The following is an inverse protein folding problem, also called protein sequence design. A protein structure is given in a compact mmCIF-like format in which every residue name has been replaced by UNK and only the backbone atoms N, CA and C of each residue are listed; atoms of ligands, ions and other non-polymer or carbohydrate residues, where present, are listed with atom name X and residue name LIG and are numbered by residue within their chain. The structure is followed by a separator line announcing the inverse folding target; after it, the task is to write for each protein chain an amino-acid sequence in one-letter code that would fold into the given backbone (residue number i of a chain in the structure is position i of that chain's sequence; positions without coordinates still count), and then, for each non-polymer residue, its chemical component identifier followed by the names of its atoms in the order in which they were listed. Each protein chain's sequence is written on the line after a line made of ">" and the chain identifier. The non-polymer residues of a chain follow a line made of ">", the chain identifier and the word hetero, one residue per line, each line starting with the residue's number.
data_IF_359210737353
#
_entry.id   IF_359210737353
#
_cell.length_a   1.000
_cell.length_b   1.000
_cell.length_c   1.000
_cell.angle_alpha   90.00
_cell.angle_beta   90.00
_cell.angle_gamma   90.00
#
_symmetry.space_group_name_H-M   'P 1'
#
loop_
_entity.id
_entity.type
_entity.pdbx_description
1 polymer ?
#
# COMPACT_ATOMS: atom_id res chain seq x y z
N UNK A 1 -5.64 0.16 25.23
CA UNK A 1 -5.62 2.03 25.57
C UNK A 1 -7.37 2.49 26.28
N UNK A 2 -7.21 3.48 27.19
CA UNK A 2 -8.84 3.74 27.56
C UNK A 2 -9.40 4.60 27.26
N UNK A 3 -10.84 4.88 26.76
CA UNK A 3 -11.57 5.94 26.44
C UNK A 3 -10.72 7.50 26.20
N UNK A 4 -11.04 7.98 25.11
CA UNK A 4 -10.21 9.29 25.24
C UNK A 4 -8.24 9.41 24.47
N UNK A 5 -8.10 8.15 24.01
CA UNK A 5 -6.50 8.54 23.77
C UNK A 5 -7.00 8.37 22.09
N UNK A 6 -6.84 9.67 21.32
CA UNK A 6 -7.46 9.56 19.90
C UNK A 6 -5.61 8.61 19.24
N UNK A 7 -6.49 7.32 18.35
CA UNK A 7 -4.95 6.84 17.45
C UNK A 7 -5.05 8.36 16.16
N UNK A 8 -4.15 8.54 15.23
CA UNK A 8 -4.38 9.49 14.63
C UNK A 8 -2.93 8.66 13.24
N UNK A 9 -2.62 9.41 12.28
CA UNK A 9 -1.43 9.06 11.14
C UNK A 9 -0.40 8.38 11.99
N UNK A 10 0.13 9.05 12.91
CA UNK A 10 1.42 8.40 13.90
C UNK A 10 0.85 7.01 14.33
N UNK A 11 -0.13 6.79 14.71
CA UNK A 11 -0.27 5.07 15.61
C UNK A 11 -0.40 4.39 13.42
N UNK A 12 -0.83 4.94 12.26
CA UNK A 12 -1.20 4.46 11.26
C UNK A 12 0.23 4.32 10.74
N UNK A 13 1.06 5.00 11.15
CA UNK A 13 2.57 4.74 10.15
C UNK A 13 3.43 3.40 11.33
N UNK A 14 2.93 3.14 12.27
CA UNK A 14 3.16 2.77 13.22
C UNK A 14 2.52 0.93 12.87
N UNK A 15 1.54 0.89 12.44
CA UNK A 15 0.68 -0.03 12.04
C UNK A 15 1.48 -0.95 11.03
N UNK A 16 1.93 0.19 9.68
CA UNK A 16 2.28 -0.10 8.68
C UNK A 16 4.08 -0.02 9.00
N UNK A 17 4.56 0.32 10.13
CA UNK A 17 5.65 -0.66 9.71
C UNK A 17 5.93 -1.65 10.88
N UNK A 18 4.76 -1.80 11.53
CA UNK A 18 5.29 -3.41 12.55
C UNK A 18 4.35 -4.46 11.51
N UNK A 19 3.66 -4.05 10.56
CA UNK A 19 3.39 -5.34 9.53
C UNK A 19 4.74 -5.72 8.71
N UNK A 20 4.99 -4.55 8.07
CA UNK A 20 6.36 -4.57 7.32
C UNK A 20 7.62 -5.27 8.06
N UNK A 21 8.11 -5.25 9.23
CA UNK A 21 8.92 -6.17 10.62
C UNK A 21 8.74 -7.38 10.46
N UNK A 22 7.04 -7.65 10.52
CA UNK A 22 6.59 -8.81 10.58
C UNK A 22 7.21 -9.51 9.66
N UNK A 23 6.59 -8.71 8.65
CA UNK A 23 6.38 -9.76 7.49
C UNK A 23 8.52 -10.13 7.09
N UNK A 24 9.21 -8.59 7.29
CA UNK A 24 10.73 -9.33 6.69
C UNK A 24 10.77 -10.55 7.91
N UNK A 25 10.50 -10.26 9.10
CA UNK A 25 11.57 -11.63 10.06
C UNK A 25 11.34 -13.21 9.86
N UNK A 26 9.50 -12.75 9.54
CA UNK A 26 9.11 -14.18 8.82
C UNK A 26 9.71 -14.86 7.90
N UNK A 27 10.06 -14.15 6.55
CA UNK A 27 10.55 -14.65 5.58
C UNK A 27 12.40 -14.69 6.02
N UNK A 28 12.83 -13.87 6.25
CA UNK A 28 14.51 -14.13 7.05
C UNK A 28 14.30 -15.59 7.88
N UNK A 29 13.16 -15.85 8.60
CA UNK A 29 13.22 -17.16 9.17
C UNK A 29 12.53 -18.50 8.53
N UNK A 30 12.50 -17.69 7.34
CA UNK A 30 11.60 -19.18 6.22
C UNK A 30 10.33 -19.79 7.18
N UNK A 31 9.85 -18.50 7.54
CA UNK A 31 8.70 -19.41 8.28
C UNK A 31 7.37 -18.26 7.46
N UNK A 32 6.19 -19.05 7.21
CA UNK A 32 4.91 -18.72 6.06
C UNK A 32 4.12 -17.82 7.22
N UNK A 33 3.56 -17.15 6.42
CA UNK A 33 2.45 -16.32 7.12
C UNK A 33 1.58 -16.56 7.07
N UNK A 34 0.37 -16.97 7.90
CA UNK A 34 -1.13 -17.08 7.56
C UNK A 34 -1.87 -15.89 6.17
N UNK A 35 -2.33 -17.08 5.51
CA UNK A 35 -3.29 -15.73 4.53
C UNK A 35 -4.15 -14.55 5.54
N UNK A 36 -4.06 -13.26 5.02
CA UNK A 36 -5.05 -12.38 5.57
C UNK A 36 -4.78 -11.87 6.93
N UNK A 37 -3.30 -12.25 7.27
CA UNK A 37 -2.75 -11.72 8.47
C UNK A 37 -1.97 -10.33 8.47
N UNK A 38 -1.31 -10.39 7.45
CA UNK A 38 -0.86 -9.06 6.85
C UNK A 38 -1.46 -8.42 5.55
N UNK A 39 -1.07 -6.64 5.66
CA UNK A 39 -2.41 -6.20 4.45
C UNK A 39 -1.37 -4.69 4.33
N UNK A 40 0.10 -4.89 4.53
CA UNK A 40 1.10 -3.70 4.04
C UNK A 40 0.70 -3.91 2.64
N UNK A 41 1.04 -2.56 1.96
CA UNK A 41 1.11 -2.42 0.33
C UNK A 41 2.34 -3.26 -0.52
N UNK A 42 2.07 -4.10 -1.14
CA UNK A 42 2.81 -4.67 -2.06
C UNK A 42 3.55 -4.33 -2.73
N UNK A 43 4.33 -4.63 -3.78
CA UNK A 43 5.02 -4.16 -4.79
C UNK A 43 3.95 -3.83 -6.06
N UNK A 44 3.06 -4.70 -6.35
CA UNK A 44 1.70 -4.56 -6.92
C UNK A 44 0.96 -3.23 -7.15
N UNK A 45 0.64 -3.33 -5.58
CA UNK A 45 0.09 -1.43 -5.04
C UNK A 45 0.89 -0.32 -5.59
N UNK A 46 2.64 -0.67 -5.31
CA UNK A 46 3.63 0.49 -5.95
C UNK A 46 3.25 0.90 -7.37
N UNK A 47 2.97 -0.41 -8.64
CA UNK A 47 3.14 -0.38 -9.59
C UNK A 47 2.02 0.26 -10.23
N UNK A 48 0.76 -0.17 -9.38
CA UNK A 48 -0.54 0.38 -9.79
C UNK A 48 -0.74 1.94 -9.58
N UNK A 49 0.01 2.30 -8.48
CA UNK A 49 0.20 3.76 -8.12
C UNK A 49 0.81 4.49 -9.25
N UNK A 50 1.59 4.27 -9.78
CA UNK A 50 2.40 4.86 -11.02
C UNK A 50 1.77 4.74 -11.81
N UNK A 51 1.14 3.60 -12.56
CA UNK A 51 0.57 4.04 -13.22
C UNK A 51 -1.00 4.45 -13.61
N UNK A 52 -1.33 4.93 -12.11
CA UNK A 52 -2.54 5.62 -11.89
C UNK A 52 -2.19 7.20 -12.86
N UNK A 53 -0.94 7.23 -11.98
CA UNK A 53 -0.19 8.77 -12.09
C UNK A 53 0.20 9.01 -13.50
N UNK A 54 1.16 7.84 -14.31
CA UNK A 54 1.09 7.89 -15.66
C UNK A 54 -0.31 8.32 -16.67
N UNK A 55 -1.55 7.78 -16.81
CA UNK A 55 -2.50 7.52 -17.05
C UNK A 55 -3.23 9.30 -16.75
N UNK A 56 -3.47 9.29 -15.48
CA UNK A 56 -3.64 10.67 -15.11
C UNK A 56 -3.14 12.15 -15.76
N UNK A 57 -1.67 11.65 -16.05
CA UNK A 57 -1.16 13.13 -16.48
C UNK A 57 -0.85 13.39 -18.01
N UNK A 58 -1.30 11.41 -19.03
CA UNK A 58 -1.57 11.48 -19.79
C UNK A 58 -2.83 12.18 -20.48
N UNK A 59 -3.89 11.69 -19.75
CA UNK A 59 -5.40 12.31 -19.62
C UNK A 59 -5.56 13.98 -19.82
N UNK A 60 -4.58 14.65 -18.65
CA UNK A 60 -4.68 15.82 -18.92
C UNK A 60 -4.06 16.55 -20.00
N UNK A 61 -3.27 15.63 -20.63
CA UNK A 61 -2.34 16.31 -21.82
C UNK A 61 -3.61 16.08 -22.89
N UNK A 62 -4.30 15.47 -23.01
CA UNK A 62 -4.89 14.77 -23.78
C UNK A 62 -6.38 15.28 -23.79
N UNK A 63 -6.47 16.34 -23.10
CA UNK A 63 -7.76 17.28 -22.99
C UNK A 63 -8.66 16.78 -22.09
N UNK A 64 -8.08 16.02 -21.15
CA UNK A 64 -9.51 15.35 -19.71
C UNK A 64 -10.08 14.09 -20.41
N UNK A 65 -9.63 13.41 -21.94
CA UNK A 65 -10.57 12.03 -21.47
C UNK A 65 -10.21 11.02 -21.35
N UNK A 66 -10.89 9.80 -20.81
CA UNK A 66 -10.37 8.99 -20.19
C UNK A 66 -9.55 8.04 -20.67
N UNK A 67 -8.64 7.62 -19.95
CA UNK A 67 -7.53 7.09 -20.30
C UNK A 67 -7.67 5.26 -19.30
N UNK A 68 -6.99 4.12 -19.49
CA UNK A 68 -6.63 2.56 -19.16
C UNK A 68 -6.02 3.27 -17.93
N UNK A 69 -5.75 2.77 -16.83
CA UNK A 69 -5.03 3.21 -15.74
C UNK A 69 -4.96 1.33 -15.40
N UNK A 70 -4.85 0.47 -16.03
CA UNK A 70 -4.43 -1.09 -15.68
C UNK A 70 -3.20 -1.37 -15.76
N UNK A 71 -2.66 -2.49 -15.04
CA UNK A 71 -1.32 -3.02 -15.31
C UNK A 71 -1.60 -3.76 -16.47
N UNK A 72 -1.06 -4.00 -17.46
CA UNK A 72 -1.01 -5.26 -18.46
C UNK A 72 -0.90 -6.53 -18.23
#
# INVERSE_FOLDING_TARGET
>A
MPRGHPEALRDAWGNLYEELAIAIEARRAGRTIPEGLLEYPTVLDGALGVRFVEAAAASSKAGGVWLDCTLA
#
